data_IF_413469701045
#
_entry.id   IF_413469701045
#
_cell.length_a   1.000
_cell.length_b   1.000
_cell.length_c   1.000
_cell.angle_alpha   90.00
_cell.angle_beta   90.00
_cell.angle_gamma   90.00
#
_symmetry.space_group_name_H-M   'P 1'
#
loop_
_entity.id
_entity.type
_entity.pdbx_description
1 polymer ?
#
# COMPACT_ATOMS: atom_id res chain seq x y z
N UNK A 1 -31.18 -38.76 19.09
CA UNK A 1 -29.52 -38.61 19.36
C UNK A 1 -29.63 -37.85 18.29
N UNK A 2 -29.63 -36.59 18.26
CA UNK A 2 -29.66 -35.63 16.88
C UNK A 2 -29.23 -34.05 17.88
N UNK A 3 -28.28 -33.86 18.55
CA UNK A 3 -27.71 -33.32 19.18
C UNK A 3 -27.03 -32.22 17.43
N UNK A 4 -28.35 -31.46 17.60
CA UNK A 4 -27.41 -29.76 17.23
C UNK A 4 -26.32 -29.31 16.43
N UNK A 5 -26.30 -30.10 15.34
CA UNK A 5 -25.53 -29.58 14.37
C UNK A 5 -25.41 -27.80 14.43
N UNK A 6 -24.33 -27.48 15.40
CA UNK A 6 -24.04 -25.91 15.70
C UNK A 6 -23.45 -25.51 14.43
N UNK A 7 -24.57 -24.64 13.43
CA UNK A 7 -23.84 -24.19 12.41
C UNK A 7 -22.81 -22.94 13.25
N UNK A 8 -22.11 -23.39 13.16
CA UNK A 8 -20.58 -22.32 13.37
C UNK A 8 -20.68 -21.39 12.54
N UNK A 9 -21.38 -20.14 12.73
CA UNK A 9 -21.48 -18.99 11.88
C UNK A 9 -19.71 -18.65 11.64
N UNK A 10 -19.74 -18.74 10.35
CA UNK A 10 -18.16 -18.83 10.14
C UNK A 10 -17.50 -17.63 10.80
N UNK A 11 -16.29 -18.06 11.60
CA UNK A 11 -14.74 -17.55 11.34
C UNK A 11 -14.51 -16.34 10.48
N UNK A 12 -15.06 -16.11 9.54
CA UNK A 12 -15.12 -15.97 8.25
C UNK A 12 -15.52 -14.65 8.03
N UNK A 13 -16.63 -14.03 8.56
CA UNK A 13 -17.02 -12.53 8.39
C UNK A 13 -15.83 -11.33 8.90
N UNK A 14 -15.32 -11.55 10.15
CA UNK A 14 -14.59 -10.94 10.73
C UNK A 14 -12.72 -11.06 10.22
N UNK A 15 -12.77 -11.85 9.35
CA UNK A 15 -11.31 -12.64 8.53
C UNK A 15 -11.17 -11.41 7.43
N UNK A 16 -12.93 -11.96 6.62
CA UNK A 16 -12.60 -11.10 5.43
C UNK A 16 -13.14 -9.61 5.55
N UNK A 17 -13.32 -9.02 6.35
CA UNK A 17 -13.45 -7.84 7.10
C UNK A 17 -11.70 -7.52 7.31
N UNK A 18 -11.16 -8.29 8.10
CA UNK A 18 -9.86 -7.76 8.30
C UNK A 18 -8.95 -7.71 6.80
N UNK A 19 -9.17 -8.72 6.25
CA UNK A 19 -8.34 -9.13 4.53
C UNK A 19 -8.94 -8.04 3.70
N UNK A 20 -10.25 -6.93 3.97
CA UNK A 20 -10.88 -5.44 3.03
C UNK A 20 -9.63 -4.87 3.67
N UNK A 21 -9.28 -4.54 4.80
CA UNK A 21 -8.88 -3.60 5.97
C UNK A 21 -7.60 -3.76 5.28
N UNK A 22 -6.76 -4.15 5.04
CA UNK A 22 -5.46 -4.56 4.57
C UNK A 22 -5.33 -4.36 2.95
N UNK A 23 -6.19 -4.78 1.84
CA UNK A 23 -6.32 -4.15 0.90
C UNK A 23 -6.63 -2.60 0.47
N UNK A 24 -7.46 -1.75 1.20
CA UNK A 24 -7.65 -1.03 1.33
C UNK A 24 -6.16 0.23 1.72
N UNK A 25 -5.45 -0.31 2.55
CA UNK A 25 -4.14 0.12 2.83
C UNK A 25 -3.02 -0.30 1.51
N UNK A 26 -2.94 -1.38 1.19
CA UNK A 26 -2.40 -1.96 -0.01
C UNK A 26 -2.30 -0.94 -1.43
N UNK A 27 -3.84 -0.78 -1.43
CA UNK A 27 -4.16 0.46 -3.10
C UNK A 27 -3.93 1.64 -2.53
N UNK A 28 -3.75 2.58 -1.35
CA UNK A 28 -3.20 3.36 -1.11
C UNK A 28 -2.00 3.96 -1.14
N UNK A 29 -0.90 2.20 -0.36
CA UNK A 29 0.65 2.36 -0.41
C UNK A 29 1.01 2.14 -1.89
N UNK A 30 0.31 1.48 -2.70
CA UNK A 30 0.56 1.62 -3.98
C UNK A 30 0.24 2.50 -5.11
N UNK A 31 -0.53 3.74 -4.50
CA UNK A 31 -0.97 4.44 -5.17
C UNK A 31 0.45 5.61 -5.13
N UNK A 32 0.77 6.04 -3.77
CA UNK A 32 1.90 6.86 -2.98
C UNK A 32 3.33 5.90 -4.09
N UNK A 33 3.58 5.21 -4.06
CA UNK A 33 4.71 4.25 -4.57
C UNK A 33 4.62 4.91 -6.21
N UNK A 34 3.50 4.78 -6.78
CA UNK A 34 3.80 5.40 -8.28
C UNK A 34 3.37 6.67 -8.45
N UNK A 35 3.38 7.69 -7.05
CA UNK A 35 3.48 9.11 -7.59
C UNK A 35 5.28 9.06 -7.16
N UNK A 36 5.75 8.66 -6.28
CA UNK A 36 6.99 8.69 -6.25
C UNK A 36 8.21 7.77 -7.42
N UNK A 37 7.42 7.18 -8.27
CA UNK A 37 7.86 6.42 -8.86
C UNK A 37 8.27 7.94 -10.04
N UNK A 38 7.12 8.30 -10.41
CA UNK A 38 6.38 9.43 -11.30
C UNK A 38 7.58 10.75 -10.98
N UNK A 39 7.79 10.92 -9.78
CA UNK A 39 8.54 12.03 -9.08
C UNK A 39 9.94 11.79 -9.57
N UNK A 40 10.38 10.58 -9.03
CA UNK A 40 12.02 10.05 -9.52
C UNK A 40 12.16 10.27 -11.11
N UNK A 41 11.45 9.74 -11.78
CA UNK A 41 11.49 9.73 -13.42
C UNK A 41 11.69 11.35 -13.59
N UNK A 42 11.11 12.74 -13.21
CA UNK A 42 10.72 13.60 -13.70
C UNK A 42 12.78 14.22 -12.66
N UNK A 43 12.59 13.67 -11.73
CA UNK A 43 14.34 14.41 -11.28
C UNK A 43 15.58 13.66 -12.05
N UNK A 44 15.00 12.44 -12.44
CA UNK A 44 15.83 11.57 -13.66
C UNK A 44 16.39 12.62 -15.22
N UNK A 45 15.27 13.07 -15.61
CA UNK A 45 15.54 13.99 -16.36
C UNK A 45 15.68 15.52 -15.96
N UNK A 46 15.34 16.09 -14.92
CA UNK A 46 15.39 17.40 -14.41
C UNK A 46 16.34 17.44 -13.16
N UNK A 47 17.51 17.31 -12.95
CA UNK A 47 18.13 16.72 -11.64
C UNK A 47 17.85 18.00 -10.15
N UNK A 48 17.40 19.59 -11.18
CA UNK A 48 17.02 20.55 -10.46
C UNK A 48 16.12 20.52 -9.58
N UNK A 49 14.63 19.41 -10.13
CA UNK A 49 13.53 19.47 -9.52
C UNK A 49 13.64 18.87 -8.09
N UNK A 50 12.43 20.02 -7.51
CA UNK A 50 12.79 19.57 -5.64
C UNK A 50 14.42 19.85 -5.53
N UNK A 51 15.21 19.45 -5.48
CA UNK A 51 16.67 19.95 -5.28
C UNK A 51 16.75 20.51 -3.75
N UNK A 52 17.26 20.35 -2.74
CA UNK A 52 17.54 20.46 -1.39
C UNK A 52 16.02 20.19 -0.63
N UNK A 53 14.80 19.92 -1.39
CA UNK A 53 13.39 20.07 -0.69
C UNK A 53 13.15 18.22 -0.15
N UNK A 54 13.59 17.83 -1.28
CA UNK A 54 13.11 15.90 -1.67
C UNK A 54 14.16 15.70 -2.95
N UNK A 55 14.96 14.66 -1.88
CA UNK A 55 16.28 14.79 -3.21
C UNK A 55 15.74 12.90 -3.69
N UNK A 56 16.57 12.85 -4.73
CA UNK A 56 16.42 11.64 -5.46
C UNK A 56 16.44 10.94 -5.08
N UNK A 57 17.44 10.08 -4.02
CA UNK A 57 17.98 9.20 -2.94
C UNK A 57 16.52 8.75 -1.97
N UNK A 58 15.89 9.82 -1.84
CA UNK A 58 14.70 10.24 -0.90
C UNK A 58 12.96 9.66 -1.55
N UNK A 59 13.19 9.87 -2.54
CA UNK A 59 12.17 9.79 -3.44
C UNK A 59 11.81 8.15 -3.67
N UNK A 60 13.40 7.82 -3.94
CA UNK A 60 13.97 6.53 -4.70
C UNK A 60 13.36 5.24 -3.02
N UNK A 61 13.73 6.03 -1.69
CA UNK A 61 13.88 5.53 -0.92
C UNK A 61 11.95 5.22 -0.30
N UNK A 62 11.59 5.83 -0.97
CA UNK A 62 10.06 6.12 -0.33
C UNK A 62 8.86 5.53 -0.77
N UNK A 63 9.49 5.22 -2.42
CA UNK A 63 9.19 4.64 -3.63
C UNK A 63 9.15 3.06 -3.53
N UNK A 64 10.42 2.86 -2.98
CA UNK A 64 10.72 1.30 -2.61
C UNK A 64 10.08 0.60 -1.48
N UNK A 65 10.28 1.80 -0.73
CA UNK A 65 9.29 1.15 1.37
C UNK A 65 7.57 1.16 0.74
N UNK A 66 7.03 1.79 -0.06
CA UNK A 66 5.73 1.78 0.32
C UNK A 66 5.24 0.51 -1.07
N UNK A 67 6.40 -0.24 -1.53
CA UNK A 67 5.83 -1.39 -2.49
C UNK A 67 5.74 -2.69 -1.58
#
# INVERSE_FOLDING_TARGET
MLTSIKTNSFAGDKSKELGMMYFRVAIILFGAQLLMGLIAAIQFLVPGFLFELFDFSVARMVHINAL
#
